data_IF_034477438385
#
_entry.id   IF_034477438385
#
_cell.length_a   1.000
_cell.length_b   1.000
_cell.length_c   1.000
_cell.angle_alpha   90.00
_cell.angle_beta   90.00
_cell.angle_gamma   90.00
#
_symmetry.space_group_name_H-M   'P 1'
#
loop_
_entity.id
_entity.type
_entity.pdbx_description
1 polymer ?
#
# COMPACT_ATOMS: atom_id res chain seq x y z
N UNK A 1 -14.78 4.39 29.63
CA UNK A 1 -13.60 3.79 28.89
C UNK A 1 -14.53 2.47 28.33
N UNK A 2 -14.46 2.56 26.79
CA UNK A 2 -15.23 1.21 26.33
C UNK A 2 -13.58 0.79 25.83
N UNK A 3 -13.81 -0.29 26.58
CA UNK A 3 -13.29 -1.66 26.00
C UNK A 3 -12.76 -1.62 24.43
N UNK A 4 -11.92 -0.96 23.81
CA UNK A 4 -11.48 -0.88 22.53
C UNK A 4 -11.23 -3.16 22.23
N UNK A 5 -12.25 -3.25 21.47
CA UNK A 5 -12.45 -4.89 20.96
C UNK A 5 -10.98 -4.60 20.37
N UNK A 6 -10.34 -5.72 20.87
CA UNK A 6 -9.12 -6.16 20.45
C UNK A 6 -9.16 -6.68 19.05
N UNK A 7 -8.84 -5.92 18.17
CA UNK A 7 -9.16 -5.63 16.26
C UNK A 7 -8.15 -6.93 16.28
N UNK A 8 -8.64 -7.79 15.41
CA UNK A 8 -8.23 -8.82 14.50
C UNK A 8 -6.82 -8.29 13.34
N UNK A 9 -7.26 -6.91 12.91
CA UNK A 9 -6.99 -6.43 12.18
C UNK A 9 -5.38 -6.13 12.20
N UNK A 10 -4.45 -6.31 11.58
CA UNK A 10 -3.14 -5.82 11.53
C UNK A 10 -2.99 -4.98 10.31
N UNK A 11 -1.97 -4.09 10.02
CA UNK A 11 -1.59 -3.17 8.78
C UNK A 11 -0.27 -3.87 8.45
N UNK A 12 -0.79 -4.27 6.71
CA UNK A 12 0.03 -4.82 6.09
C UNK A 12 1.17 -4.00 4.67
N UNK A 13 2.26 -4.15 4.41
CA UNK A 13 3.00 -3.24 3.81
C UNK A 13 2.92 -4.15 2.36
N UNK A 14 1.98 -3.37 1.39
CA UNK A 14 1.78 -3.70 -0.12
C UNK A 14 2.98 -2.85 -0.83
N UNK A 15 3.57 -3.58 -1.83
CA UNK A 15 3.69 -3.09 -3.33
C UNK A 15 2.83 -3.36 -4.80
N UNK A 16 2.13 -2.68 -4.91
CA UNK A 16 1.09 -2.53 -5.76
C UNK A 16 1.82 -2.33 -7.25
N UNK A 17 1.56 -2.63 -8.27
CA UNK A 17 2.41 -2.08 -9.70
C UNK A 17 1.24 -1.74 -10.62
N UNK A 18 0.60 -0.94 -10.80
CA UNK A 18 -0.23 -0.83 -11.89
C UNK A 18 0.20 -0.04 -13.26
N UNK A 19 -1.02 -0.16 -13.91
CA UNK A 19 -0.72 0.42 -15.30
C UNK A 19 -0.94 1.46 -16.11
N UNK A 20 -0.64 2.18 -16.85
CA UNK A 20 -1.34 3.23 -17.51
C UNK A 20 -2.46 3.05 -18.25
N UNK A 21 -3.35 3.63 -16.89
CA UNK A 21 -5.30 4.24 -17.76
C UNK A 21 -6.03 5.19 -18.16
N UNK A 22 -6.82 5.84 -18.29
CA UNK A 22 -7.59 7.06 -18.68
C UNK A 22 -8.20 7.09 -16.99
N UNK A 23 -7.89 7.87 -16.46
CA UNK A 23 -8.48 8.97 -15.22
C UNK A 23 -7.32 8.34 -14.12
N UNK A 24 -6.18 7.41 -14.48
CA UNK A 24 -5.66 6.97 -13.31
C UNK A 24 -4.36 8.33 -12.48
N UNK A 25 -4.91 9.08 -12.38
CA UNK A 25 -3.83 10.26 -12.11
C UNK A 25 -2.46 9.96 -11.43
N UNK A 26 -1.55 9.45 -12.89
CA UNK A 26 -0.45 9.12 -13.49
C UNK A 26 0.05 10.47 -14.18
N UNK A 27 1.46 10.92 -13.77
CA UNK A 27 1.97 11.99 -14.63
C UNK A 27 2.10 11.92 -16.51
N UNK A 28 1.93 12.87 -17.00
CA UNK A 28 1.96 12.50 -18.60
C UNK A 28 3.53 11.62 -18.70
N UNK A 29 3.33 11.15 -19.63
CA UNK A 29 3.81 9.88 -20.10
C UNK A 29 4.62 9.09 -19.34
N UNK A 30 3.78 8.95 -18.38
CA UNK A 30 4.11 7.57 -17.43
C UNK A 30 3.57 6.59 -17.87
N UNK A 31 4.10 5.21 -18.13
CA UNK A 31 3.30 3.70 -18.50
C UNK A 31 2.91 3.25 -17.31
N UNK A 32 2.87 3.64 -16.17
CA UNK A 32 2.43 2.84 -15.13
C UNK A 32 3.38 3.26 -14.00
N UNK A 33 3.14 2.75 -12.62
CA UNK A 33 3.86 3.33 -11.07
C UNK A 33 4.00 1.84 -10.14
N UNK A 34 4.80 1.99 -9.34
CA UNK A 34 5.09 1.31 -8.04
C UNK A 34 4.08 2.31 -6.91
N UNK A 35 3.25 1.73 -6.21
CA UNK A 35 2.61 2.24 -5.20
C UNK A 35 3.13 1.10 -4.12
N UNK A 36 3.54 1.87 -2.89
CA UNK A 36 3.89 1.17 -1.50
C UNK A 36 2.34 1.71 -0.66
N UNK A 37 1.90 0.62 -0.11
CA UNK A 37 0.71 1.29 0.40
C UNK A 37 0.64 0.39 2.08
N UNK A 38 0.39 1.36 2.60
CA UNK A 38 -0.05 0.77 4.02
C UNK A 38 -1.90 0.01 4.02
N UNK A 39 -2.06 -1.46 4.36
CA UNK A 39 -3.40 -1.62 4.00
C UNK A 39 -3.94 -2.60 5.72
N UNK A 40 -4.91 -2.17 6.29
CA UNK A 40 -5.68 -2.94 7.13
C UNK A 40 -6.50 -4.31 6.45
N UNK A 41 -6.04 -5.18 7.31
CA UNK A 41 -6.73 -6.45 7.17
C UNK A 41 -6.33 -7.21 8.12
N UNK A 42 -7.11 -8.30 8.19
CA UNK A 42 -7.16 -9.39 9.71
C UNK A 42 -6.07 -10.63 8.85
N UNK A 43 -5.93 -10.51 7.65
CA UNK A 43 -4.93 -11.68 6.80
C UNK A 43 -4.25 -10.90 5.50
N UNK A 44 -2.98 -11.20 5.06
CA UNK A 44 -2.15 -10.38 4.07
C UNK A 44 -3.64 -10.64 2.99
N UNK A 45 -4.22 -11.85 2.69
CA UNK A 45 -5.25 -11.94 1.50
C UNK A 45 -6.59 -10.83 1.56
N UNK A 46 -6.87 -10.50 2.64
CA UNK A 46 -7.65 -9.56 2.83
C UNK A 46 -7.44 -8.32 2.64
N UNK A 47 -6.24 -7.80 3.30
CA UNK A 47 -5.19 -6.59 2.74
C UNK A 47 -5.32 -6.61 1.28
N UNK A 48 -4.47 -7.66 0.72
CA UNK A 48 -4.16 -7.15 -0.84
C UNK A 48 -6.14 -7.02 -1.90
N UNK A 49 -7.16 -7.86 -1.41
CA UNK A 49 -7.95 -8.11 -1.94
C UNK A 49 -8.87 -6.68 -1.82
N UNK A 50 -9.29 -5.98 -0.56
CA UNK A 50 -9.31 -4.90 -0.45
C UNK A 50 -8.66 -3.63 -1.04
N UNK A 51 -7.08 -3.64 -1.25
CA UNK A 51 -6.49 -3.23 -1.82
C UNK A 51 -6.60 -3.00 -3.28
N UNK A 52 -6.43 -3.94 -3.72
CA UNK A 52 -6.98 -4.02 -5.69
C UNK A 52 -8.76 -3.61 -5.64
N UNK A 53 -9.66 -3.39 -4.50
CA UNK A 53 -10.67 -3.21 -5.15
C UNK A 53 -10.78 -2.06 -4.64
N UNK A 54 -10.04 -1.35 -4.18
CA UNK A 54 -10.07 0.35 -3.72
C UNK A 54 -9.32 0.35 -4.75
N UNK A 55 -8.25 0.64 -5.43
CA UNK A 55 -7.74 1.12 -6.54
C UNK A 55 -8.37 0.85 -7.55
N UNK A 56 -8.83 -0.30 -8.20
CA UNK A 56 -10.03 -0.23 -9.02
C UNK A 56 -11.21 0.57 -9.04
N UNK A 57 -11.86 0.88 -8.17
CA UNK A 57 -13.02 2.13 -7.26
C UNK A 57 -11.66 3.61 -8.09
N UNK A 58 -10.62 3.86 -7.73
CA UNK A 58 -10.29 4.83 -8.07
C UNK A 58 -9.24 4.85 -9.32
N UNK A 59 -9.69 4.13 -10.59
CA UNK A 59 -9.86 4.21 -11.76
C UNK A 59 -7.99 3.66 -12.25
N UNK A 60 -7.49 3.00 -11.34
CA UNK A 60 -6.33 2.48 -11.89
C UNK A 60 -6.09 1.58 -12.35
N UNK A 61 -5.04 0.72 -12.84
CA UNK A 61 -5.63 -0.61 -13.27
C UNK A 61 -3.80 -1.13 -12.18
N UNK A 62 -4.59 -2.20 -11.33
CA UNK A 62 -3.58 -3.37 -10.44
C UNK A 62 -2.98 -4.09 -11.67
N UNK A 63 -2.08 -4.30 -11.83
CA UNK A 63 -0.81 -5.46 -12.48
C UNK A 63 -0.31 -6.91 -11.68
N UNK A 64 0.04 -6.23 -10.13
CA UNK A 64 1.09 -7.02 -9.57
C UNK A 64 0.56 -6.54 -8.12
N UNK A 65 0.83 -7.46 -6.89
CA UNK A 65 0.90 -7.10 -5.90
C UNK A 65 1.84 -8.11 -5.28
N UNK A 66 2.66 -7.49 -4.36
CA UNK A 66 3.63 -8.18 -3.58
C UNK A 66 3.51 -7.63 -2.04
N UNK A 67 3.10 -8.51 -1.58
CA UNK A 67 3.22 -7.97 0.07
C UNK A 67 4.15 -8.18 1.13
N UNK A 68 4.81 -7.44 1.76
CA UNK A 68 6.04 -7.07 2.81
C UNK A 68 6.20 -7.49 4.13
N UNK A 69 4.77 -8.02 4.44
CA UNK A 69 4.60 -8.47 5.89
C UNK A 69 3.71 -7.19 6.73
N UNK A 70 3.50 -7.59 7.90
CA UNK A 70 2.81 -6.91 8.79
C UNK A 70 4.31 -6.08 9.13
N UNK A 71 3.62 -4.84 10.27
CA UNK A 71 4.22 -3.87 10.76
C UNK A 71 5.10 -4.27 11.87
N UNK A 72 4.81 -5.43 12.84
CA UNK A 72 5.24 -5.90 13.96
C UNK A 72 6.90 -6.72 13.25
N UNK A 73 6.00 -8.06 11.38
CA UNK A 73 7.13 -8.79 11.42
C UNK A 73 8.25 -7.97 10.52
N UNK A 74 7.83 -6.51 10.20
CA UNK A 74 9.19 -5.75 9.42
C UNK A 74 9.91 -5.25 11.11
N UNK A 75 9.58 -4.85 12.06
CA UNK A 75 9.93 -4.61 13.76
C UNK A 75 11.20 -5.77 14.01
N UNK A 76 10.38 -6.99 13.76
CA UNK A 76 11.09 -8.12 14.11
C UNK A 76 12.82 -8.31 12.97
N UNK A 77 11.93 -7.96 12.04
CA UNK A 77 13.51 -7.99 10.93
C UNK A 77 14.02 -7.23 11.26
N UNK A 78 14.33 -6.26 12.09
CA UNK A 78 14.70 -4.92 12.44
C UNK A 78 14.87 -4.37 11.26
N UNK A 79 13.76 -4.06 10.23
CA UNK A 79 13.45 -2.70 9.69
C UNK A 79 13.07 -1.35 10.47
N UNK A 80 14.13 -0.05 10.43
CA UNK A 80 14.16 1.00 10.53
C UNK A 80 12.50 1.03 9.98
N UNK A 81 11.66 2.07 10.89
CA UNK A 81 10.22 2.24 10.40
C UNK A 81 10.64 3.86 10.72
N UNK A 82 10.34 4.66 9.93
CA UNK A 82 10.38 6.31 10.63
C UNK A 82 9.11 6.34 10.95
N UNK A 83 9.12 7.75 11.98
CA UNK A 83 7.89 8.11 12.80
C UNK A 83 6.81 8.17 11.72
N UNK A 84 6.74 8.77 10.43
CA UNK A 84 5.95 9.37 9.55
C UNK A 84 5.18 8.06 9.02
N UNK A 85 5.95 6.66 8.82
CA UNK A 85 5.98 5.72 8.15
C UNK A 85 4.88 4.87 9.20
N UNK A 86 5.11 4.77 10.37
CA UNK A 86 4.68 4.28 11.68
C UNK A 86 2.84 4.52 11.70
N UNK A 87 3.25 6.24 11.55
CA UNK A 87 1.65 7.49 11.73
C UNK A 87 0.68 7.02 10.55
N UNK A 88 1.36 6.77 9.17
CA UNK A 88 0.35 6.26 8.24
C UNK A 88 -0.03 4.77 8.78
N UNK A 89 0.63 3.94 8.97
CA UNK A 89 0.31 2.31 9.17
C UNK A 89 -0.30 2.65 10.26
N UNK A 90 -0.65 3.61 11.66
CA UNK A 90 -1.50 3.31 12.80
C UNK A 90 -2.96 4.43 12.58
N UNK A 91 -2.66 5.19 11.31
CA UNK A 91 -3.89 5.31 10.66
C UNK A 91 -4.45 4.25 9.69
N UNK A 92 -3.83 3.60 8.97
CA UNK A 92 -4.57 2.40 7.84
C UNK A 92 -5.35 1.60 8.47
N UNK A 93 -5.10 1.39 10.16
CA UNK A 93 -4.84 0.32 11.00
C UNK A 93 -6.41 1.40 12.11
N UNK A 94 -6.70 1.92 12.18
CA UNK A 94 -7.46 2.70 12.63
C UNK A 94 -8.49 3.31 12.29
N UNK A 95 -8.91 3.46 10.53
CA UNK A 95 -9.98 4.03 9.92
C UNK A 95 -10.32 2.66 9.03
N UNK A 96 -9.69 1.19 9.02
CA UNK A 96 -9.49 0.61 8.03
C UNK A 96 -9.66 0.53 6.69
N UNK A 97 -8.13 1.36 6.29
CA UNK A 97 -8.29 2.13 4.99
C UNK A 97 -6.99 1.32 4.47
N UNK A 98 -6.78 1.65 3.26
CA UNK A 98 -5.82 1.67 2.37
C UNK A 98 -5.21 2.79 1.74
N UNK A 99 -3.83 3.08 2.65
CA UNK A 99 -3.19 4.47 2.23
C UNK A 99 -1.82 4.42 1.31
N UNK A 100 -1.74 4.81 0.39
CA UNK A 100 -0.90 4.81 -0.72
C UNK A 100 0.32 6.24 0.33
N UNK A 101 1.39 5.07 0.62
CA UNK A 101 2.47 5.83 1.22
C UNK A 101 3.65 6.58 0.29
N UNK A 102 4.11 5.80 -0.90
CA UNK A 102 4.94 6.10 -1.72
C UNK A 102 3.84 6.06 -3.30
N UNK A 103 4.30 6.78 -4.21
CA UNK A 103 3.78 6.51 -5.94
C UNK A 103 5.29 7.02 -6.16
N UNK A 104 5.93 5.54 -7.05
CA UNK A 104 6.93 5.86 -7.92
C UNK A 104 6.38 5.88 -9.46
N UNK A 105 6.03 6.59 -10.47
CA UNK A 105 6.03 6.62 -11.89
C UNK A 105 6.71 5.57 -12.95
N UNK A 106 6.36 5.02 -13.38
CA UNK A 106 7.33 4.38 -14.77
C UNK A 106 7.59 5.26 -15.77
N UNK A 107 8.55 5.88 -16.35
CA UNK A 107 8.79 6.53 -17.77
C UNK A 107 9.54 5.31 -18.77
N UNK A 108 8.86 5.39 -19.84
CA UNK A 108 9.78 5.02 -21.28
C UNK A 108 11.46 5.53 -20.83
N UNK A 109 12.20 4.37 -21.41
CA UNK A 109 13.50 4.62 -21.15
C UNK A 109 14.18 5.08 -19.52
N UNK A 110 13.93 4.63 -18.20
CA UNK A 110 14.34 5.13 -17.22
C UNK A 110 13.73 3.52 -16.28
N UNK A 111 15.13 2.77 -15.89
CA UNK A 111 15.17 1.85 -14.85
C UNK A 111 13.80 2.61 -13.83
N UNK A 112 13.03 1.33 -13.00
CA UNK A 112 12.38 1.95 -11.77
C UNK A 112 13.58 1.66 -10.76
N UNK A 113 13.88 2.59 -10.03
CA UNK A 113 14.83 2.72 -9.14
C UNK A 113 14.00 2.34 -7.72
N UNK A 114 14.13 1.35 -7.10
CA UNK A 114 13.31 1.25 -5.83
C UNK A 114 14.69 1.16 -4.67
N UNK A 115 14.05 2.42 -3.84
CA UNK A 115 15.02 2.68 -2.87
C UNK A 115 14.26 2.19 -1.36
#
# INVERSE_FOLDING_TARGET
MEKKKISRQQVYTLLVQIGRKEGDGLPEGATGAALMIYASGVDEAEAVRETVAILKQADTAPLDVTGYGTLAERQEEGHEIGEEELALMQRALEENAVIVAQMTPFFEGQEPTFH
#
